data_IF_467496638537
#
_entry.id   IF_467496638537
#
_cell.length_a   1.000
_cell.length_b   1.000
_cell.length_c   1.000
_cell.angle_alpha   90.00
_cell.angle_beta   90.00
_cell.angle_gamma   90.00
#
_symmetry.space_group_name_H-M   'P 1'
#
loop_
_entity.id
_entity.type
_entity.pdbx_description
1 polymer ?
#
# COMPACT_ATOMS: atom_id res chain seq x y z
N UNK A 1 -5.51 12.83 -20.19
CA UNK A 1 -5.82 13.25 -18.44
C UNK A 1 -4.23 13.95 -18.43
N UNK A 2 -4.78 14.99 -17.37
CA UNK A 2 -3.38 15.71 -16.79
C UNK A 2 -3.74 15.30 -15.14
N UNK A 3 -3.02 16.25 -14.48
CA UNK A 3 -3.48 15.98 -12.53
C UNK A 3 -4.51 16.32 -12.79
N UNK A 4 -4.74 17.72 -12.85
CA UNK A 4 -6.12 18.08 -12.32
C UNK A 4 -7.20 17.32 -12.70
N UNK A 5 -7.71 17.11 -13.75
CA UNK A 5 -8.66 16.56 -14.78
C UNK A 5 -8.63 15.20 -13.99
N UNK A 6 -7.77 14.07 -13.73
CA UNK A 6 -7.46 13.23 -12.67
C UNK A 6 -8.09 13.05 -11.30
N UNK A 7 -7.76 14.03 -10.46
CA UNK A 7 -7.93 14.37 -9.14
C UNK A 7 -9.26 14.86 -9.01
N UNK A 8 -10.05 15.67 -10.27
CA UNK A 8 -11.60 16.35 -9.82
C UNK A 8 -12.51 14.64 -10.75
N UNK A 9 -11.71 13.67 -11.51
CA UNK A 9 -12.62 12.81 -11.51
C UNK A 9 -12.33 11.62 -10.25
N UNK A 10 -11.46 11.85 -9.57
CA UNK A 10 -11.81 10.95 -8.12
C UNK A 10 -12.32 11.65 -7.32
N UNK A 11 -12.56 12.91 -7.01
CA UNK A 11 -13.10 13.72 -6.07
C UNK A 11 -14.72 13.45 -6.23
N UNK A 12 -15.17 13.72 -7.47
CA UNK A 12 -16.43 13.16 -7.87
C UNK A 12 -17.01 11.92 -7.50
N UNK A 13 -16.07 10.79 -7.86
CA UNK A 13 -16.27 9.34 -7.97
C UNK A 13 -16.21 9.33 -6.48
N UNK A 14 -15.74 9.77 -5.77
CA UNK A 14 -15.93 9.98 -3.97
C UNK A 14 -16.74 10.68 -3.75
N UNK A 15 -17.37 11.12 -4.32
CA UNK A 15 -18.40 12.13 -3.80
C UNK A 15 -18.04 13.18 -2.96
N UNK A 16 -16.96 13.79 -3.30
CA UNK A 16 -15.85 15.24 -2.00
C UNK A 16 -15.80 16.25 -3.25
N UNK A 17 -16.45 16.42 -4.37
CA UNK A 17 -16.53 17.75 -4.72
C UNK A 17 -17.93 18.29 -4.27
N UNK A 18 -18.10 19.79 -4.20
CA UNK A 18 -18.71 20.56 -3.75
C UNK A 18 -19.82 20.68 -4.46
N UNK A 19 -21.06 20.82 -4.04
CA UNK A 19 -22.38 21.05 -5.23
C UNK A 19 -22.18 21.94 -6.45
N UNK A 20 -21.72 23.34 -6.14
CA UNK A 20 -21.35 23.85 -7.32
C UNK A 20 -20.63 23.16 -8.08
N UNK A 21 -19.41 22.69 -8.06
CA UNK A 21 -18.42 21.45 -8.53
C UNK A 21 -18.97 20.62 -9.33
N UNK A 22 -19.90 19.91 -8.25
CA UNK A 22 -20.33 18.45 -9.36
C UNK A 22 -21.59 19.36 -10.07
N UNK A 23 -22.41 19.97 -10.02
CA UNK A 23 -23.22 20.69 -11.34
C UNK A 23 -22.52 20.72 -12.54
N UNK A 24 -21.32 21.58 -12.39
CA UNK A 24 -20.65 22.02 -13.58
C UNK A 24 -19.80 20.60 -14.05
N UNK A 25 -19.47 19.81 -13.26
CA UNK A 25 -18.85 18.32 -13.97
C UNK A 25 -19.83 17.89 -14.56
N UNK A 26 -21.07 17.69 -13.92
CA UNK A 26 -21.91 17.20 -14.58
C UNK A 26 -22.29 17.40 -16.05
N UNK A 27 -22.13 18.91 -16.13
CA UNK A 27 -22.70 19.25 -17.29
C UNK A 27 -21.82 18.91 -18.38
N UNK A 28 -20.37 19.10 -17.79
CA UNK A 28 -19.39 19.06 -18.62
C UNK A 28 -19.14 17.22 -19.46
N UNK A 29 -19.32 16.32 -18.26
CA UNK A 29 -19.86 14.94 -18.49
C UNK A 29 -20.63 14.90 -19.90
N UNK A 30 -22.10 15.94 -20.05
CA UNK A 30 -22.86 15.63 -20.86
C UNK A 30 -22.49 16.18 -22.40
N UNK A 31 -21.39 16.93 -22.41
CA UNK A 31 -21.01 17.76 -23.82
C UNK A 31 -19.73 16.76 -24.14
N UNK A 32 -18.82 16.48 -23.22
CA UNK A 32 -17.24 15.94 -23.65
C UNK A 32 -17.04 13.98 -23.37
N UNK A 33 -17.54 13.58 -24.07
CA UNK A 33 -17.30 11.86 -24.50
C UNK A 33 -15.93 12.01 -23.86
N UNK A 34 -15.08 12.28 -24.18
CA UNK A 34 -13.56 12.38 -23.85
C UNK A 34 -13.35 11.75 -22.30
N UNK A 35 -14.37 12.88 -21.71
CA UNK A 35 -14.19 12.87 -19.93
C UNK A 35 -15.09 12.06 -19.55
N UNK A 36 -16.45 11.28 -20.12
CA UNK A 36 -17.11 10.53 -20.32
C UNK A 36 -16.55 8.99 -19.90
N UNK A 37 -15.53 9.03 -21.23
CA UNK A 37 -14.53 7.47 -21.05
C UNK A 37 -13.49 7.70 -20.40
N UNK A 38 -12.69 8.42 -19.53
CA UNK A 38 -11.88 8.75 -19.05
C UNK A 38 -13.13 8.37 -17.41
N UNK A 39 -14.03 9.03 -17.19
CA UNK A 39 -15.05 8.54 -15.93
C UNK A 39 -15.05 7.08 -15.71
N UNK A 40 -15.69 6.63 -17.08
CA UNK A 40 -16.09 5.53 -17.42
C UNK A 40 -15.08 3.97 -16.90
N UNK A 41 -13.87 4.55 -17.93
CA UNK A 41 -12.82 3.86 -17.79
C UNK A 41 -12.53 4.07 -15.94
N UNK A 42 -12.44 4.74 -15.43
CA UNK A 42 -12.01 4.84 -14.00
C UNK A 42 -12.94 4.25 -12.64
N UNK A 43 -14.48 4.51 -13.32
CA UNK A 43 -14.91 3.47 -12.86
C UNK A 43 -15.09 2.13 -12.74
N UNK A 44 -15.19 1.51 -14.00
CA UNK A 44 -14.97 -0.03 -14.28
C UNK A 44 -13.45 -0.65 -13.60
N UNK A 45 -12.59 0.34 -13.54
CA UNK A 45 -11.27 -0.15 -12.52
C UNK A 45 -11.49 -0.20 -11.13
N UNK A 46 -12.22 1.02 -10.82
CA UNK A 46 -12.66 0.79 -9.42
C UNK A 46 -13.48 -0.53 -9.02
N UNK A 47 -14.37 -1.03 -9.58
CA UNK A 47 -15.19 -2.43 -9.81
C UNK A 47 -14.67 -3.32 -9.55
N UNK A 48 -13.52 -3.75 -10.70
CA UNK A 48 -12.46 -4.36 -10.86
C UNK A 48 -11.34 -4.79 -9.52
N UNK A 49 -11.06 -3.53 -8.88
CA UNK A 49 -10.29 -3.77 -7.83
C UNK A 49 -11.41 -4.43 -6.81
N UNK A 50 -12.15 -3.76 -6.72
CA UNK A 50 -12.91 -4.38 -5.29
C UNK A 50 -13.45 -5.61 -5.62
N UNK A 51 -13.58 -6.25 -6.62
CA UNK A 51 -13.93 -7.72 -7.10
C UNK A 51 -12.38 -8.56 -6.50
N UNK A 52 -11.52 -7.93 -6.71
CA UNK A 52 -10.04 -8.55 -6.61
C UNK A 52 -10.11 -8.31 -5.00
N UNK A 53 -10.79 -7.32 -4.46
CA UNK A 53 -10.33 -7.40 -2.80
C UNK A 53 -11.09 -8.39 -2.17
N UNK A 54 -12.77 -8.57 -2.31
CA UNK A 54 -13.48 -9.95 -2.62
C UNK A 54 -12.90 -10.89 -2.28
N UNK A 55 -12.59 -11.08 -3.61
CA UNK A 55 -11.58 -12.50 -3.97
C UNK A 55 -10.68 -13.11 -3.07
N UNK A 56 -9.80 -12.27 -2.85
CA UNK A 56 -8.85 -12.18 -1.52
C UNK A 56 -9.19 -12.65 -0.52
N UNK A 57 -10.24 -11.72 0.08
CA UNK A 57 -10.76 -11.92 1.42
C UNK A 57 -11.85 -13.47 1.58
N UNK A 58 -12.27 -13.69 0.59
CA UNK A 58 -13.07 -15.37 0.14
C UNK A 58 -11.72 -16.32 0.22
N UNK A 59 -10.66 -16.04 -0.65
CA UNK A 59 -9.60 -17.21 -0.46
C UNK A 59 -9.02 -17.18 1.30
N UNK A 60 -9.21 -16.24 1.68
CA UNK A 60 -8.63 -16.13 3.17
C UNK A 60 -9.27 -16.79 4.36
N UNK A 61 -10.96 -16.35 3.99
CA UNK A 61 -11.61 -17.08 4.45
C UNK A 61 -11.91 -18.33 4.58
N UNK A 62 -11.92 -19.14 3.30
CA UNK A 62 -11.64 -20.56 3.06
C UNK A 62 -10.51 -20.88 3.64
N UNK A 63 -9.27 -20.72 3.56
CA UNK A 63 -8.18 -20.97 4.29
C UNK A 63 -8.60 -21.47 5.67
N UNK A 64 -9.08 -20.36 6.14
CA UNK A 64 -9.46 -20.78 8.17
C UNK A 64 -10.28 -21.89 8.49
N UNK A 65 -11.53 -21.58 7.97
CA UNK A 65 -12.00 -23.31 8.05
C UNK A 65 -11.43 -24.68 7.57
N UNK A 66 -10.40 -24.55 6.87
CA UNK A 66 -9.97 -25.93 6.53
C UNK A 66 -8.57 -25.84 7.44
N UNK A 67 -8.22 -24.66 8.00
CA UNK A 67 -6.90 -25.06 9.26
C UNK A 67 -7.82 -25.52 10.30
N UNK A 68 -8.75 -25.44 10.79
CA UNK A 68 -9.20 -25.53 12.20
C UNK A 68 -9.90 -26.93 12.51
N UNK A 69 -9.83 -28.09 11.41
CA UNK A 69 -9.99 -29.52 11.38
C UNK A 69 -9.34 -30.50 11.49
N UNK A 70 -8.04 -29.93 12.58
CA UNK A 70 -7.32 -31.02 13.54
C UNK A 70 -8.08 -31.65 14.57
N UNK A 71 -7.65 -33.18 14.50
CA UNK A 71 -8.56 -33.31 16.05
C UNK A 71 -7.48 -32.89 17.33
N UNK A 72 -7.32 -32.71 18.05
CA UNK A 72 -6.71 -32.29 19.50
C UNK A 72 -6.29 -33.50 20.18
N UNK A 73 -4.86 -34.12 19.19
CA UNK A 73 -4.57 -34.85 20.57
C UNK A 73 -3.51 -34.36 21.45
N UNK A 74 -4.20 -33.79 22.29
CA UNK A 74 -3.23 -33.40 23.93
C UNK A 74 -2.18 -34.93 23.67
N UNK A 75 -1.00 -34.97 23.52
CA UNK A 75 -0.19 -35.62 24.22
C UNK A 75 0.34 -34.39 25.45
N UNK A 76 0.41 -35.01 26.50
CA UNK A 76 0.82 -34.34 27.51
C UNK A 76 2.42 -34.89 27.66
N UNK A 77 3.17 -34.18 27.69
CA UNK A 77 4.70 -34.61 27.96
C UNK A 77 5.37 -33.54 28.74
N UNK A 78 5.63 -33.41 29.89
CA UNK A 78 6.14 -33.09 30.74
C UNK A 78 7.42 -33.71 31.00
N UNK A 79 8.52 -33.30 30.54
CA UNK A 79 10.23 -33.30 30.59
C UNK A 79 10.61 -32.16 31.35
N UNK A 80 10.95 -32.75 32.77
CA UNK A 80 11.80 -31.75 33.70
C UNK A 80 13.56 -31.00 32.97
N UNK A 81 13.61 -30.07 32.10
CA UNK A 81 14.67 -30.26 31.92
C UNK A 81 15.70 -29.07 32.85
N UNK A 82 16.60 -29.94 33.85
CA UNK A 82 17.30 -29.47 34.69
C UNK A 82 18.60 -27.87 34.01
N UNK A 83 18.32 -27.13 33.86
CA UNK A 83 19.31 -26.15 33.70
C UNK A 83 20.67 -25.81 34.72
N UNK A 84 21.86 -26.35 34.29
CA UNK A 84 22.88 -25.95 35.11
C UNK A 84 24.23 -25.62 34.60
N UNK A 85 24.08 -25.78 33.59
CA UNK A 85 25.59 -24.30 32.86
C UNK A 85 25.11 -23.59 31.75
N UNK A 86 24.87 -22.13 32.18
CA UNK A 86 25.26 -21.06 31.31
C UNK A 86 25.33 -20.06 31.62
N UNK A 87 26.78 -19.74 32.37
CA UNK A 87 27.78 -18.26 32.35
C UNK A 87 29.38 -18.76 31.99
N UNK A 88 29.07 -18.59 31.03
CA UNK A 88 30.64 -18.15 29.98
C UNK A 88 29.62 -17.52 28.54
N UNK A 89 29.29 -16.37 28.37
CA UNK A 89 28.97 -16.20 26.95
C UNK A 89 28.32 -14.85 26.80
N UNK A 90 28.24 -14.30 27.84
CA UNK A 90 26.88 -12.90 28.49
C UNK A 90 27.87 -11.78 27.46
N UNK A 91 28.96 -11.85 27.38
CA UNK A 91 29.87 -10.75 26.61
C UNK A 91 29.76 -10.59 25.11
N UNK A 92 30.14 -11.91 24.63
CA UNK A 92 29.23 -11.98 22.80
C UNK A 92 27.69 -11.33 22.72
N UNK A 93 26.84 -12.14 23.57
CA UNK A 93 25.78 -12.09 23.14
C UNK A 93 25.21 -10.46 23.75
N UNK A 94 25.91 -9.81 24.18
CA UNK A 94 25.58 -7.95 24.58
C UNK A 94 26.51 -7.62 23.68
N UNK A 95 27.32 -7.86 23.09
CA UNK A 95 28.33 -7.08 21.72
C UNK A 95 27.07 -7.03 20.50
N UNK A 96 26.62 -8.59 20.42
CA UNK A 96 25.80 -8.89 19.31
C UNK A 96 24.70 -8.67 19.48
N UNK A 97 24.06 -8.70 20.53
CA UNK A 97 22.77 -7.98 20.83
C UNK A 97 22.68 -6.48 21.00
N UNK A 98 23.93 -5.64 21.12
CA UNK A 98 23.93 -4.38 20.77
C UNK A 98 23.58 -4.06 19.05
N UNK A 99 24.72 -4.93 18.80
CA UNK A 99 24.80 -4.55 17.11
C UNK A 99 23.69 -4.88 16.70
N UNK A 100 23.19 -5.96 16.73
CA UNK A 100 21.54 -6.08 16.25
C UNK A 100 20.57 -5.42 16.19
N UNK A 101 20.17 -5.25 17.63
CA UNK A 101 19.51 -4.19 18.41
C UNK A 101 19.55 -2.64 17.76
N UNK A 102 20.98 -2.70 17.34
CA UNK A 102 21.38 -1.42 16.32
C UNK A 102 20.95 -1.14 14.82
N UNK A 103 21.18 -2.15 14.25
CA UNK A 103 20.13 -2.23 13.19
C UNK A 103 18.43 -1.85 12.94
N UNK A 104 18.25 -2.78 14.30
CA UNK A 104 17.02 -2.47 14.71
C UNK A 104 16.11 -1.34 14.94
N UNK A 105 17.01 -0.11 15.33
CA UNK A 105 16.33 0.94 16.20
C UNK A 105 16.25 2.04 14.62
N UNK A 106 17.26 1.89 14.12
CA UNK A 106 17.32 2.56 13.18
C UNK A 106 15.67 2.56 11.96
N UNK A 107 15.12 1.56 12.43
CA UNK A 107 13.81 1.32 11.28
C UNK A 107 12.33 1.86 12.43
N UNK A 108 12.75 2.69 13.51
CA UNK A 108 11.44 2.84 14.34
C UNK A 108 10.83 3.87 14.56
N UNK A 109 12.08 4.99 14.11
CA UNK A 109 11.13 6.61 14.10
C UNK A 109 10.64 6.99 13.09
N UNK A 110 11.11 6.38 11.81
CA UNK A 110 10.64 7.25 10.27
C UNK A 110 9.24 6.16 10.49
N UNK A 111 8.76 5.25 10.86
CA UNK A 111 7.65 4.37 10.28
C UNK A 111 6.49 4.99 10.43
N UNK A 112 5.88 5.30 11.85
CA UNK A 112 4.89 6.36 12.28
C UNK A 112 4.51 7.38 10.85
N UNK A 113 5.29 8.52 10.62
CA UNK A 113 4.90 9.47 9.97
C UNK A 113 4.64 8.85 8.47
N UNK A 114 5.52 7.77 7.79
CA UNK A 114 5.18 6.91 6.41
C UNK A 114 3.76 6.23 6.67
N UNK A 115 3.83 5.47 8.15
CA UNK A 115 2.23 4.73 8.05
C UNK A 115 1.27 6.39 8.33
N UNK A 116 1.30 7.00 7.84
CA UNK A 116 -0.16 7.95 8.44
C UNK A 116 0.31 8.81 7.39
N UNK A 117 1.01 9.34 6.63
CA UNK A 117 1.22 9.54 5.03
C UNK A 117 0.37 9.07 3.79
N UNK A 118 0.67 7.22 4.16
CA UNK A 118 0.35 5.98 3.46
C UNK A 118 -0.91 6.12 3.85
N UNK A 119 -1.53 6.37 5.03
CA UNK A 119 -2.92 5.96 5.45
C UNK A 119 -4.25 6.80 4.87
N UNK A 120 -3.34 8.21 4.80
CA UNK A 120 -4.03 9.91 4.65
C UNK A 120 -3.94 9.71 2.99
N UNK A 121 -2.90 9.45 2.50
CA UNK A 121 -2.71 9.54 0.81
C UNK A 121 -3.58 7.99 0.02
N UNK A 122 -3.90 7.11 0.74
CA UNK A 122 -4.63 6.03 0.59
C UNK A 122 -5.93 6.00 0.83
N UNK A 123 -6.84 7.23 0.46
CA UNK A 123 -8.00 7.41 0.78
C UNK A 123 -8.71 6.72 0.12
N UNK A 124 -8.62 6.19 -1.25
CA UNK A 124 -9.41 5.30 -1.53
C UNK A 124 -9.44 4.11 -1.23
N UNK A 125 -10.44 3.30 -0.32
CA UNK A 125 -10.92 2.09 0.16
C UNK A 125 -10.24 1.13 -0.60
N UNK A 126 -10.73 1.62 -1.69
CA UNK A 126 -10.05 0.13 -2.71
C UNK A 126 -8.70 -0.41 -2.79
N UNK A 127 -7.88 0.63 -2.71
CA UNK A 127 -6.50 0.39 -3.12
C UNK A 127 -5.77 -0.12 -1.88
N UNK A 128 -6.08 0.05 -0.39
CA UNK A 128 -6.27 0.22 0.77
C UNK A 128 -6.18 -1.46 0.76
N UNK A 129 -7.54 -2.16 0.45
CA UNK A 129 -7.56 -3.35 0.59
C UNK A 129 -6.92 -4.51 -0.65
N UNK A 130 -6.16 -4.15 -1.66
CA UNK A 130 -6.08 -4.66 -2.67
C UNK A 130 -4.15 -5.36 -1.93
N UNK A 131 -4.16 -6.92 -2.47
CA UNK A 131 -3.00 -7.47 -2.38
C UNK A 131 -1.81 -6.54 -2.64
N UNK A 132 -0.63 -6.87 -1.78
CA UNK A 132 0.83 -5.89 -2.55
C UNK A 132 0.84 -6.31 -4.02
N UNK A 133 0.87 -7.66 -4.22
CA UNK A 133 1.06 -8.42 -5.63
C UNK A 133 0.62 -7.92 -6.80
N UNK A 134 -1.01 -7.60 -6.03
CA UNK A 134 -2.20 -7.50 -7.01
C UNK A 134 -2.08 -5.89 -7.40
N UNK A 135 -0.96 -4.93 -6.40
CA UNK A 135 -0.70 -3.72 -6.73
C UNK A 135 1.10 -3.20 -7.87
N UNK A 136 1.42 -4.51 -7.66
CA UNK A 136 2.83 -4.31 -8.38
C UNK A 136 2.63 -5.00 -9.62
N UNK A 137 0.91 -5.73 -10.03
CA UNK A 137 0.95 -6.22 -11.36
C UNK A 137 0.09 -5.31 -12.09
N UNK A 138 -1.25 -4.48 -11.27
CA UNK A 138 -1.30 -3.35 -12.02
C UNK A 138 -0.38 -2.27 -12.57
N UNK A 139 0.88 -1.79 -11.26
CA UNK A 139 2.23 -1.01 -11.59
C UNK A 139 2.61 -1.13 -12.83
N UNK A 140 2.81 -2.90 -13.69
CA UNK A 140 3.34 -3.10 -14.80
C UNK A 140 2.10 -3.27 -15.96
N UNK A 141 0.93 -3.45 -15.71
CA UNK A 141 0.08 -3.67 -17.08
C UNK A 141 -1.47 -3.24 -16.94
N UNK A 142 -1.47 -2.34 -16.09
CA UNK A 142 -3.05 -1.59 -16.37
C UNK A 142 -2.67 -0.92 -17.27
N UNK A 143 -3.95 -0.74 -17.57
CA UNK A 143 -4.10 -0.23 -19.22
C UNK A 143 -4.28 1.13 -19.76
N UNK A 144 -4.04 2.19 -18.62
CA UNK A 144 -4.36 3.27 -18.28
C UNK A 144 -2.92 3.85 -17.62
N UNK A 145 -2.35 4.97 -18.41
CA UNK A 145 -0.71 5.62 -17.49
C UNK A 145 -1.40 6.25 -16.14
N UNK A 146 -2.27 6.62 -16.52
CA UNK A 146 -2.72 6.98 -14.79
C UNK A 146 -2.57 6.36 -13.85
N UNK A 147 -3.62 5.00 -13.55
CA UNK A 147 -3.36 4.01 -13.19
C UNK A 147 -2.56 2.93 -12.67
N UNK A 148 -1.37 2.90 -14.02
CA UNK A 148 -0.16 2.19 -13.71
C UNK A 148 0.60 3.53 -12.63
N UNK A 149 0.62 4.68 -12.81
CA UNK A 149 1.28 5.70 -12.14
C UNK A 149 1.11 5.53 -10.89
N UNK A 150 -0.44 5.44 -10.22
CA UNK A 150 -1.22 5.52 -9.25
C UNK A 150 -0.84 4.24 -8.36
N UNK A 151 -0.87 3.42 -9.26
CA UNK A 151 -0.80 1.87 -9.24
C UNK A 151 1.29 1.86 -8.55
N UNK A 152 2.05 2.59 -8.84
CA UNK A 152 3.86 2.68 -8.92
C UNK A 152 3.48 3.46 -7.33
N UNK A 153 2.77 4.17 -7.16
CA UNK A 153 2.93 5.54 -6.12
C UNK A 153 2.36 4.27 -4.61
N UNK A 154 1.43 3.21 -5.19
CA UNK A 154 0.93 2.99 -3.86
C UNK A 154 2.06 1.57 -3.57
N UNK A 155 2.51 1.16 -4.48
CA UNK A 155 3.36 0.57 -4.50
C UNK A 155 4.99 0.56 -3.44
N UNK A 156 4.92 2.20 -3.90
CA UNK A 156 6.15 2.91 -3.14
C UNK A 156 5.61 2.80 -1.58
N UNK A 157 4.28 3.57 -1.14
CA UNK A 157 3.87 3.32 -0.08
C UNK A 157 3.32 2.36 0.88
N UNK A 158 3.34 1.39 0.05
CA UNK A 158 3.18 -0.33 0.79
C UNK A 158 4.50 -0.39 0.60
N UNK A 159 6.26 -0.42 0.47
CA UNK A 159 7.33 -0.61 0.57
C UNK A 159 7.71 0.06 1.94
N UNK A 160 6.86 1.19 1.79
CA UNK A 160 7.63 2.50 3.27
C UNK A 160 6.66 1.54 4.61
N UNK A 161 5.53 1.07 4.36
CA UNK A 161 4.48 0.67 5.32
C UNK A 161 5.22 -0.72 6.36
N UNK A 162 5.92 -1.70 4.99
CA UNK A 162 6.28 -2.82 4.91
C UNK A 162 7.97 -2.83 5.67
N UNK A 163 8.60 -1.73 5.87
CA UNK A 163 9.71 -0.82 6.40
C UNK A 163 10.27 -1.23 5.56
N UNK A 164 10.56 -1.38 4.31
CA UNK A 164 11.57 -1.49 2.77
C UNK A 164 11.96 -0.83 2.15
N UNK A 165 12.61 0.53 3.11
CA UNK A 165 13.13 1.89 2.93
C UNK A 165 13.56 2.06 1.60
N UNK A 166 14.93 1.10 1.66
CA UNK A 166 15.87 0.74 -0.06
C UNK A 166 14.67 0.95 -1.07
N UNK A 167 13.95 -0.09 -0.96
CA UNK A 167 13.35 -0.21 -2.29
C UNK A 167 11.69 1.15 -2.52
N UNK A 168 11.72 1.49 -1.06
CA UNK A 168 10.61 2.43 -1.47
C UNK A 168 11.28 3.64 -2.40
N UNK A 169 12.35 4.16 -1.67
CA UNK A 169 13.05 4.86 -2.15
C UNK A 169 13.45 4.91 -3.12
N UNK A 170 13.87 3.56 -3.81
CA UNK A 170 14.34 3.92 -5.34
C UNK A 170 12.78 3.77 -6.39
N UNK A 171 11.89 3.43 -5.88
CA UNK A 171 10.48 3.84 -6.27
C UNK A 171 10.28 4.78 -6.42
N UNK A 172 10.45 5.66 -5.22
CA UNK A 172 10.20 6.96 -5.28
C UNK A 172 11.13 8.06 -6.17
N UNK A 173 12.29 7.93 -5.91
CA UNK A 173 13.76 8.78 -7.06
C UNK A 173 12.76 8.60 -8.13
N UNK A 174 12.65 7.32 -8.75
CA UNK A 174 11.94 7.49 -10.26
C UNK A 174 10.76 7.73 -10.58
N UNK A 175 9.85 8.06 -9.65
CA UNK A 175 8.67 9.04 -9.30
C UNK A 175 9.04 10.03 -9.40
N UNK A 176 9.64 10.59 -8.71
CA UNK A 176 10.20 11.91 -8.19
C UNK A 176 10.65 12.57 -9.77
N UNK A 177 11.86 12.23 -10.13
CA UNK A 177 12.29 12.13 -11.22
C UNK A 177 11.80 12.44 -12.64
N UNK A 178 10.29 11.64 -12.55
CA UNK A 178 9.94 11.68 -13.91
C UNK A 178 8.78 12.98 -13.70
N UNK A 179 8.65 13.97 -14.37
CA UNK A 179 7.83 15.50 -14.50
C UNK A 179 6.17 14.76 -14.98
N UNK A 180 6.03 13.98 -15.66
CA UNK A 180 4.82 13.44 -16.18
C UNK A 180 4.07 12.40 -15.18
N UNK A 181 4.66 11.83 -14.05
CA UNK A 181 4.05 11.58 -13.44
C UNK A 181 3.10 12.52 -12.28
N UNK A 182 1.84 11.36 -12.27
CA UNK A 182 0.69 12.33 -11.64
C UNK A 182 1.71 12.75 -10.34
N UNK A 183 2.38 11.71 -9.45
CA UNK A 183 2.59 11.53 -7.83
C UNK A 183 3.84 12.04 -7.91
N UNK A 184 4.83 12.90 -8.87
CA UNK A 184 6.10 13.49 -8.85
C UNK A 184 6.25 14.34 -7.81
N UNK A 185 5.29 15.25 -7.33
CA UNK A 185 5.53 16.07 -6.26
C UNK A 185 5.45 15.73 -5.04
N UNK A 186 4.29 14.67 -5.22
CA UNK A 186 4.29 13.91 -3.69
C UNK A 186 5.85 13.14 -2.90
N UNK A 187 6.00 12.47 -3.79
CA UNK A 187 7.46 11.71 -3.73
C UNK A 187 8.46 12.61 -3.76
N UNK A 188 8.53 14.00 -4.31
CA UNK A 188 9.34 14.96 -4.01
C UNK A 188 9.65 15.39 -2.64
N UNK A 189 8.50 15.77 -1.92
CA UNK A 189 7.96 16.20 -0.46
C UNK A 189 8.16 14.89 0.33
N UNK A 190 7.93 13.86 -0.13
CA UNK A 190 8.40 12.17 0.69
C UNK A 190 10.12 12.23 1.11
N UNK A 191 10.88 12.60 -0.42
CA UNK A 191 12.14 12.30 -0.24
C UNK A 191 13.45 13.42 0.17
N UNK A 192 12.23 14.16 0.76
CA UNK A 192 13.05 16.11 1.16
C UNK A 192 12.57 16.05 3.04
N UNK A 193 11.86 15.00 3.32
CA UNK A 193 11.70 14.77 4.81
C UNK A 193 12.64 13.67 5.74
N UNK A 194 13.33 12.78 4.36
CA UNK A 194 13.87 11.64 5.24
C UNK A 194 15.78 11.96 4.25
#
# INVERSE_FOLDING_TARGET
>A
MNVAQFERIEAYLQNRLSEADRRSFEAALQIDTSLQLEVETQQKLRLGLRALAIEKQLLNAKKRTQTEQLPQTKTVFRGKIQWKTWSAAASIIVALGVTWWGWNYNTRQNKHQFMALAEQEMTDVQYKSLPFESLQNLSKSAPTRSTRQKAEWYVALVYLKKGQISKAQTQLKRIANNPQHLYCQQAKKILRTN
#
